data_IF_546793096962
#
_entry.id   IF_546793096962
#
_cell.length_a   1.000
_cell.length_b   1.000
_cell.length_c   1.000
_cell.angle_alpha   90.00
_cell.angle_beta   90.00
_cell.angle_gamma   90.00
#
_symmetry.space_group_name_H-M   'P 1'
#
loop_
_entity.id
_entity.type
_entity.pdbx_description
1 polymer ?
#
# COMPACT_ATOMS: atom_id res chain seq x y z
N UNK A 1 -18.27 13.68 72.69
CA UNK A 1 -18.72 13.56 71.50
C UNK A 1 -17.41 13.26 70.45
N UNK A 2 -16.28 13.66 71.16
CA UNK A 2 -15.32 13.41 70.30
C UNK A 2 -14.58 12.19 69.33
N UNK A 3 -14.64 11.33 70.92
CA UNK A 3 -14.16 9.95 70.94
C UNK A 3 -15.08 9.23 70.15
N UNK A 4 -16.08 9.29 69.89
CA UNK A 4 -17.39 8.69 69.01
C UNK A 4 -17.09 8.62 67.66
N UNK A 5 -16.62 9.78 67.12
CA UNK A 5 -16.38 10.57 65.69
C UNK A 5 -15.21 10.28 65.27
N UNK A 6 -14.72 9.60 66.30
CA UNK A 6 -12.53 9.19 65.47
C UNK A 6 -13.23 7.84 65.36
N UNK A 7 -13.97 7.05 65.67
CA UNK A 7 -14.11 5.28 65.91
C UNK A 7 -15.22 5.28 64.97
N UNK A 8 -16.25 5.85 64.60
CA UNK A 8 -16.81 6.23 63.28
C UNK A 8 -16.06 6.35 61.80
N UNK A 9 -14.91 7.46 62.34
CA UNK A 9 -13.74 7.52 60.98
C UNK A 9 -12.91 6.70 60.78
N UNK A 10 -12.47 5.90 61.72
CA UNK A 10 -11.67 4.92 61.83
C UNK A 10 -12.65 3.37 60.83
N UNK A 11 -13.78 3.02 61.52
CA UNK A 11 -14.76 2.12 60.84
C UNK A 11 -14.95 2.31 59.68
N UNK A 12 -15.49 3.28 58.88
CA UNK A 12 -15.59 3.80 58.02
C UNK A 12 -14.08 3.35 57.20
N UNK A 13 -13.26 4.07 57.32
CA UNK A 13 -11.63 3.40 56.22
C UNK A 13 -11.47 2.38 56.52
N UNK A 14 -11.40 1.34 57.84
CA UNK A 14 -11.52 -0.23 57.40
C UNK A 14 -12.53 -0.84 56.77
N UNK A 15 -13.66 0.11 56.49
CA UNK A 15 -14.75 -0.50 55.62
C UNK A 15 -13.98 -0.70 54.08
N UNK A 16 -13.63 0.48 53.94
CA UNK A 16 -13.55 1.30 52.59
C UNK A 16 -11.77 0.52 52.09
N UNK A 17 -10.78 0.10 52.97
CA UNK A 17 -10.17 -0.73 52.62
C UNK A 17 -10.45 -2.29 52.31
N UNK A 18 -11.46 -2.69 53.24
CA UNK A 18 -12.02 -4.16 53.01
C UNK A 18 -12.82 -3.84 51.45
N UNK A 19 -13.71 -2.97 51.49
CA UNK A 19 -13.94 -3.01 49.55
C UNK A 19 -12.98 -3.05 48.25
N UNK A 20 -11.87 -2.26 48.84
CA UNK A 20 -11.28 -2.17 47.96
C UNK A 20 -10.33 -3.07 47.86
N UNK A 21 -9.80 -3.77 48.94
CA UNK A 21 -9.36 -5.71 48.95
C UNK A 21 -10.14 -6.46 48.29
N UNK A 22 -11.19 -6.64 48.19
CA UNK A 22 -12.36 -7.40 47.56
C UNK A 22 -12.70 -7.27 46.03
N UNK A 23 -12.49 -6.03 45.72
CA UNK A 23 -12.55 -5.39 43.93
C UNK A 23 -11.60 -6.10 43.72
N UNK A 24 -9.84 -5.57 44.23
CA UNK A 24 -8.94 -6.02 43.64
C UNK A 24 -8.49 -7.83 43.73
N UNK A 25 -9.04 -8.15 44.76
CA UNK A 25 -9.36 -9.93 44.40
C UNK A 25 -10.28 -10.17 43.32
N UNK A 26 -11.35 -9.75 43.23
CA UNK A 26 -12.21 -9.81 42.20
C UNK A 26 -11.65 -10.01 41.12
N UNK A 27 -11.19 -8.52 41.00
CA UNK A 27 -10.79 -8.41 38.99
C UNK A 27 -9.41 -9.55 39.13
N UNK A 28 -8.82 -10.26 40.03
CA UNK A 28 -7.63 -10.61 40.11
C UNK A 28 -8.14 -12.08 39.21
N UNK A 29 -9.10 -12.27 40.21
CA UNK A 29 -9.89 -14.15 39.64
C UNK A 29 -10.13 -13.78 38.53
N UNK A 30 -11.41 -12.60 38.00
CA UNK A 30 -11.86 -12.45 36.56
C UNK A 30 -10.71 -12.59 35.56
N UNK A 31 -9.46 -11.75 35.61
CA UNK A 31 -8.13 -11.71 34.51
C UNK A 31 -7.61 -12.74 34.87
N UNK A 32 -7.99 -14.11 35.30
CA UNK A 32 -6.91 -14.86 35.19
C UNK A 32 -7.62 -15.70 33.97
N UNK A 33 -6.32 -16.09 33.10
CA UNK A 33 -7.05 -16.91 32.19
C UNK A 33 -6.90 -18.14 32.38
N UNK A 34 -8.21 -19.17 31.84
CA UNK A 34 -8.64 -20.39 32.35
C UNK A 34 -7.16 -21.46 32.36
N UNK A 35 -6.63 -22.08 33.29
CA UNK A 35 -5.76 -23.05 33.56
C UNK A 35 -5.85 -23.89 31.77
N UNK A 36 -4.99 -24.27 30.89
CA UNK A 36 -4.88 -25.27 29.77
C UNK A 36 -5.82 -26.50 30.31
N UNK A 37 -6.52 -27.02 29.16
CA UNK A 37 -7.11 -27.91 30.21
C UNK A 37 -6.26 -29.17 29.82
N UNK A 38 -6.22 -30.58 30.61
CA UNK A 38 -5.53 -31.46 30.19
C UNK A 38 -5.78 -32.30 28.88
N UNK A 39 -4.32 -32.16 28.12
CA UNK A 39 -4.79 -33.01 26.57
C UNK A 39 -4.64 -34.42 27.19
N UNK A 40 -5.84 -34.82 26.84
CA UNK A 40 -5.80 -36.57 26.65
C UNK A 40 -5.08 -36.67 25.58
N UNK A 41 -4.22 -37.40 25.86
CA UNK A 41 -3.46 -37.87 24.79
C UNK A 41 -3.94 -39.13 23.73
N UNK A 42 -4.26 -39.09 22.24
CA UNK A 42 -4.50 -40.29 21.43
C UNK A 42 -4.09 -41.05 21.59
N UNK A 43 -4.79 -42.30 21.53
CA UNK A 43 -3.59 -43.25 20.86
C UNK A 43 -2.42 -43.52 19.52
N UNK A 44 -1.47 -43.56 20.07
CA UNK A 44 -0.21 -43.80 19.11
C UNK A 44 -0.79 -45.00 17.93
N UNK A 45 -1.16 -44.44 16.60
CA UNK A 45 -1.55 -44.74 15.15
C UNK A 45 0.03 -44.63 14.83
N UNK A 46 1.08 -45.91 14.36
CA UNK A 46 2.33 -45.76 13.67
C UNK A 46 1.57 -44.72 12.13
N UNK A 47 2.07 -43.72 12.55
CA UNK A 47 2.35 -42.88 11.16
C UNK A 47 3.59 -43.28 9.91
N UNK A 48 3.09 -43.50 8.96
CA UNK A 48 3.63 -43.81 7.69
C UNK A 48 4.94 -42.71 7.54
N UNK A 49 6.14 -43.49 7.38
CA UNK A 49 7.39 -42.17 7.78
C UNK A 49 7.18 -41.25 6.84
N UNK A 50 7.21 -39.75 7.29
CA UNK A 50 7.44 -38.63 6.65
C UNK A 50 7.72 -38.64 5.35
N UNK A 51 7.02 -37.64 4.22
CA UNK A 51 7.65 -37.55 3.27
C UNK A 51 8.66 -36.68 3.23
N UNK A 52 10.32 -36.98 2.80
CA UNK A 52 10.73 -35.73 2.96
C UNK A 52 10.40 -34.22 2.57
N UNK A 53 10.94 -33.87 3.76
CA UNK A 53 10.90 -32.14 4.29
C UNK A 53 10.54 -31.35 2.75
N UNK A 54 9.71 -30.58 2.40
CA UNK A 54 9.33 -29.52 1.15
C UNK A 54 10.92 -29.21 1.03
N UNK A 55 11.35 -29.56 -0.13
CA UNK A 55 12.56 -28.52 -0.38
C UNK A 55 12.42 -27.04 -0.26
N UNK A 56 13.01 -26.12 0.95
CA UNK A 56 13.27 -25.00 0.77
C UNK A 56 12.99 -24.42 -0.36
N UNK A 57 12.34 -23.56 -0.76
CA UNK A 57 12.51 -22.80 -2.14
C UNK A 57 13.80 -22.01 -1.72
N UNK A 58 14.93 -22.51 -2.38
CA UNK A 58 16.31 -22.42 -3.07
C UNK A 58 15.81 -21.06 -3.88
N UNK A 59 16.37 -19.80 -2.78
CA UNK A 59 16.38 -18.83 -3.26
C UNK A 59 16.23 -18.77 -4.51
N UNK A 60 15.04 -17.87 -5.46
CA UNK A 60 15.03 -18.21 -6.92
C UNK A 60 16.80 -17.43 -7.01
N UNK A 61 17.39 -18.30 -7.70
CA UNK A 61 18.66 -17.92 -8.66
C UNK A 61 17.88 -16.47 -9.12
N UNK A 62 18.16 -15.50 -9.17
CA UNK A 62 18.13 -14.28 -10.00
C UNK A 62 18.95 -14.81 -11.07
N UNK A 63 18.27 -14.93 -11.95
CA UNK A 63 18.71 -15.07 -13.22
C UNK A 63 19.39 -14.10 -13.32
N UNK A 64 20.38 -13.69 -13.66
CA UNK A 64 21.37 -12.97 -14.00
C UNK A 64 20.91 -12.51 -15.39
N UNK A 65 20.35 -11.75 -15.65
CA UNK A 65 19.89 -11.36 -16.91
C UNK A 65 20.44 -11.74 -18.30
N UNK A 66 20.58 -13.21 -18.82
CA UNK A 66 21.42 -13.22 -19.74
C UNK A 66 21.59 -11.87 -20.47
N UNK A 67 22.57 -11.30 -20.91
CA UNK A 67 22.31 -10.22 -21.56
C UNK A 67 22.39 -9.70 -22.82
N UNK A 68 20.74 -8.68 -22.63
CA UNK A 68 19.42 -8.47 -23.29
C UNK A 68 21.07 -7.64 -24.42
N UNK A 69 20.86 -7.83 -25.45
CA UNK A 69 21.39 -7.09 -26.65
C UNK A 69 21.00 -5.65 -26.24
N UNK A 70 22.19 -4.91 -25.84
CA UNK A 70 21.94 -3.59 -25.09
C UNK A 70 21.26 -2.62 -26.19
N UNK A 71 20.11 -2.78 -25.57
CA UNK A 71 19.18 -1.91 -26.63
C UNK A 71 20.07 -0.34 -26.09
N UNK A 72 20.44 0.12 -27.26
CA UNK A 72 21.08 1.25 -27.01
C UNK A 72 19.99 2.61 -26.75
N UNK A 73 19.59 2.61 -25.48
CA UNK A 73 18.91 3.73 -25.08
C UNK A 73 19.36 4.76 -25.34
N UNK A 74 18.32 6.08 -25.96
CA UNK A 74 18.84 7.69 -25.86
C UNK A 74 18.93 7.79 -24.59
N UNK A 75 19.37 9.35 -24.40
CA UNK A 75 20.27 9.93 -23.77
C UNK A 75 18.22 9.88 -22.47
N UNK A 76 18.10 10.25 -21.65
CA UNK A 76 17.33 11.17 -20.97
C UNK A 76 16.38 11.85 -22.00
N UNK A 77 17.00 12.93 -21.97
CA UNK A 77 16.94 14.11 -22.36
C UNK A 77 16.14 14.61 -24.13
N UNK A 78 16.32 13.31 -24.25
CA UNK A 78 16.30 12.50 -25.97
C UNK A 78 15.15 11.17 -25.95
N UNK A 79 14.67 10.92 -24.87
CA UNK A 79 14.20 9.71 -24.55
C UNK A 79 12.43 9.98 -25.27
N UNK A 80 12.00 11.08 -25.07
CA UNK A 80 10.46 11.09 -25.04
C UNK A 80 10.04 10.42 -26.44
N UNK A 81 10.31 10.40 -27.29
CA UNK A 81 10.14 9.46 -28.48
C UNK A 81 10.14 8.60 -28.42
N UNK A 82 11.30 7.99 -28.57
CA UNK A 82 11.68 6.22 -28.16
C UNK A 82 10.66 5.95 -26.93
N UNK A 83 10.26 6.63 -26.14
CA UNK A 83 9.14 6.35 -24.72
C UNK A 83 7.97 6.25 -25.54
N UNK A 84 7.24 6.93 -26.18
CA UNK A 84 6.10 7.02 -27.01
C UNK A 84 5.95 5.77 -27.70
N UNK A 85 7.08 5.46 -28.95
CA UNK A 85 7.32 4.80 -29.42
C UNK A 85 7.06 3.39 -28.47
N UNK A 86 7.71 2.98 -27.57
CA UNK A 86 7.77 1.44 -27.00
C UNK A 86 6.47 1.74 -26.37
N UNK A 87 5.64 2.53 -25.34
CA UNK A 87 4.10 2.41 -25.18
C UNK A 87 3.11 2.49 -26.26
N UNK A 88 3.27 2.53 -27.53
CA UNK A 88 2.34 2.65 -28.69
C UNK A 88 1.81 1.60 -28.55
N UNK A 89 0.20 1.44 -28.55
CA UNK A 89 -0.61 0.07 -28.43
C UNK A 89 -0.29 -0.69 -27.36
N UNK A 90 -0.22 0.04 -26.29
CA UNK A 90 -0.14 -0.68 -25.07
C UNK A 90 -1.77 -0.87 -24.66
N UNK A 91 -2.59 0.19 -25.07
CA UNK A 91 -4.16 0.13 -24.80
C UNK A 91 -4.69 0.65 -26.43
N UNK A 92 -6.33 0.22 -26.23
CA UNK A 92 -6.89 0.10 -27.28
C UNK A 92 -7.53 1.50 -27.00
N UNK A 93 -7.69 2.30 -25.76
CA UNK A 93 -8.29 3.60 -25.49
C UNK A 93 -7.36 4.70 -25.97
N UNK A 94 -7.49 5.52 -26.98
CA UNK A 94 -7.15 6.47 -27.23
C UNK A 94 -6.24 7.44 -26.22
N UNK A 95 -7.27 7.89 -25.07
CA UNK A 95 -6.76 8.67 -24.05
C UNK A 95 -5.30 8.24 -22.97
N UNK A 96 -4.71 7.01 -22.71
CA UNK A 96 -3.66 6.75 -22.81
C UNK A 96 -2.13 7.11 -23.54
N UNK A 97 -2.65 7.19 -25.34
CA UNK A 97 -1.39 7.70 -26.10
C UNK A 97 -2.09 9.50 -25.87
N UNK A 98 -3.06 10.13 -25.68
CA UNK A 98 -2.89 11.70 -25.65
C UNK A 98 -2.42 12.23 -24.15
N UNK A 99 -2.64 11.90 -23.37
CA UNK A 99 -2.08 11.92 -22.05
C UNK A 99 -0.37 11.56 -21.84
N UNK A 100 0.26 10.82 -22.78
CA UNK A 100 1.38 10.52 -22.94
C UNK A 100 2.49 11.45 -24.08
N UNK A 101 1.75 12.57 -24.43
CA UNK A 101 1.93 13.92 -25.11
C UNK A 101 3.17 14.81 -24.46
N UNK A 102 2.78 14.28 -22.87
CA UNK A 102 3.84 15.67 -22.02
C UNK A 102 5.00 15.38 -22.31
N UNK A 103 6.03 16.15 -22.33
CA UNK A 103 7.50 16.46 -22.05
C UNK A 103 8.18 15.65 -21.38
N UNK A 104 9.47 15.32 -21.23
CA UNK A 104 9.97 14.71 -20.03
C UNK A 104 9.39 13.25 -19.25
N UNK A 105 8.22 12.86 -20.23
CA UNK A 105 7.46 11.66 -19.80
C UNK A 105 7.84 10.66 -18.75
N UNK A 106 9.64 10.19 -18.16
CA UNK A 106 10.07 9.43 -17.53
C UNK A 106 10.37 10.54 -16.49
N UNK A 107 10.71 11.05 -16.44
CA UNK A 107 10.84 12.33 -15.02
C UNK A 107 9.66 12.74 -14.35
N UNK A 108 8.38 13.14 -15.34
CA UNK A 108 7.14 13.32 -14.59
C UNK A 108 6.63 12.19 -14.04
N UNK A 109 6.70 10.63 -14.53
CA UNK A 109 6.29 9.91 -13.51
C UNK A 109 7.22 9.25 -12.52
N UNK A 110 8.65 9.28 -12.91
CA UNK A 110 9.14 9.30 -11.69
C UNK A 110 9.29 9.97 -10.61
N UNK A 111 8.93 11.44 -10.93
CA UNK A 111 8.48 12.21 -9.51
C UNK A 111 7.34 12.10 -8.98
N UNK A 112 6.04 11.48 -9.72
CA UNK A 112 4.82 11.29 -9.35
C UNK A 112 5.03 9.87 -8.59
N UNK A 113 5.74 8.79 -9.00
CA UNK A 113 5.99 7.60 -7.82
C UNK A 113 6.68 7.74 -6.84
N UNK A 114 7.77 9.21 -7.18
CA UNK A 114 8.51 8.95 -5.65
C UNK A 114 7.14 9.66 -4.32
N UNK A 115 6.69 10.63 -4.98
CA UNK A 115 5.62 11.58 -4.11
C UNK A 115 5.08 10.13 -3.88
N UNK A 116 4.12 9.51 -4.62
CA UNK A 116 3.27 8.39 -3.78
C UNK A 116 3.87 8.04 -3.18
N UNK A 117 5.35 6.96 -3.61
CA UNK A 117 5.76 6.26 -2.23
C UNK A 117 6.16 7.03 -1.08
N UNK A 118 6.17 8.31 -1.30
CA UNK A 118 6.53 9.10 0.51
C UNK A 118 4.82 9.52 0.99
N UNK A 119 4.20 9.29 0.41
CA UNK A 119 2.14 9.27 0.79
C UNK A 119 2.13 10.99 0.24
N UNK A 120 3.01 11.43 -0.70
CA UNK A 120 2.28 12.69 -0.67
C UNK A 120 1.85 12.97 -2.00
N UNK A 121 1.04 13.83 -1.94
CA UNK A 121 0.23 14.02 -3.82
C UNK A 121 1.00 14.38 -4.80
N UNK A 122 0.86 13.35 -6.00
CA UNK A 122 1.27 13.48 -7.54
C UNK A 122 1.00 14.58 -8.12
N UNK A 123 -0.03 15.15 -7.48
CA UNK A 123 -0.88 15.94 -8.31
C UNK A 123 0.08 17.12 -9.14
N UNK A 124 0.83 17.81 -8.55
CA UNK A 124 1.76 18.73 -9.31
C UNK A 124 2.40 18.40 -10.60
N UNK A 125 2.97 16.95 -10.81
CA UNK A 125 3.03 16.30 -11.77
C UNK A 125 1.99 15.98 -12.74
N UNK A 126 0.99 15.16 -12.19
CA UNK A 126 -0.18 14.18 -12.72
C UNK A 126 -1.48 15.68 -13.47
N UNK A 127 -1.34 17.22 -13.71
CA UNK A 127 -2.22 17.98 -14.25
C UNK A 127 -3.11 17.75 -15.41
N UNK A 128 -1.98 17.08 -16.14
CA UNK A 128 -2.56 16.59 -17.74
C UNK A 128 -3.78 15.23 -17.71
N UNK A 129 -3.50 14.66 -16.40
CA UNK A 129 -5.04 13.36 -16.26
C UNK A 129 -6.10 14.67 -15.67
N UNK A 130 -5.81 15.86 -15.28
CA UNK A 130 -7.13 16.42 -14.95
C UNK A 130 -8.28 16.75 -15.96
N UNK A 131 -9.32 15.94 -15.87
CA UNK A 131 -11.02 16.75 -16.79
C UNK A 131 -11.94 17.35 -16.70
N UNK A 132 -12.05 18.07 -15.42
CA UNK A 132 -12.40 19.21 -14.69
C UNK A 132 -14.15 18.77 -14.46
N UNK A 133 -14.14 17.20 -14.52
CA UNK A 133 -15.51 17.23 -13.52
C UNK A 133 -15.78 17.61 -12.30
N UNK A 134 -16.31 18.53 -12.26
CA UNK A 134 -16.74 19.04 -10.56
C UNK A 134 -17.31 17.83 -9.49
N UNK A 135 -16.69 17.76 -8.25
CA UNK A 135 -17.53 17.93 -7.37
C UNK A 135 -19.33 17.76 -7.12
N UNK A 136 -20.17 17.36 -7.24
CA UNK A 136 -21.34 17.76 -7.24
C UNK A 136 -22.02 17.43 -5.73
N UNK A 137 -23.03 18.11 -5.37
CA UNK A 137 -23.63 18.19 -3.98
C UNK A 137 -24.83 18.20 -4.62
N UNK A 138 -25.88 16.91 -3.89
CA UNK A 138 -27.75 17.49 -4.25
C UNK A 138 -27.91 17.89 -2.72
N UNK A 139 -29.37 18.30 -2.83
CA UNK A 139 -29.92 18.46 -1.57
C UNK A 139 -31.40 18.03 -1.45
N UNK A 140 -31.85 17.70 -0.34
CA UNK A 140 -32.58 16.70 0.07
C UNK A 140 -33.30 16.24 1.55
N UNK A 141 -34.60 17.39 1.23
CA UNK A 141 -34.93 17.72 2.62
C UNK A 141 -34.22 18.79 3.70
N UNK A 142 -32.90 19.95 3.26
CA UNK A 142 -32.18 20.21 4.37
C UNK A 142 -30.97 20.11 4.53
N UNK A 143 -30.61 18.59 4.11
CA UNK A 143 -29.51 17.45 4.07
C UNK A 143 -28.36 17.80 2.39
N UNK A 144 -27.87 17.95 2.66
CA UNK A 144 -26.44 17.45 1.24
C UNK A 144 -26.08 16.11 1.45
N UNK A 145 -26.09 15.66 0.18
CA UNK A 145 -25.98 14.31 -0.56
C UNK A 145 -24.81 14.43 -1.51
N UNK A 146 -23.83 13.16 -1.49
CA UNK A 146 -23.81 13.24 -2.89
C UNK A 146 -24.23 12.83 -4.10
N UNK A 147 -24.17 13.97 -4.99
CA UNK A 147 -24.86 13.77 -6.03
C UNK A 147 -24.67 12.53 -6.98
N UNK A 148 -25.29 11.63 -7.30
CA UNK A 148 -24.83 10.57 -8.64
C UNK A 148 -23.68 10.96 -9.53
N UNK A 149 -23.72 12.18 -10.27
CA UNK A 149 -22.57 12.80 -10.82
C UNK A 149 -21.60 12.19 -10.43
N UNK A 150 -20.97 12.41 -8.96
CA UNK A 150 -19.79 12.36 -8.42
C UNK A 150 -19.25 11.38 -8.66
N UNK A 151 -19.90 10.28 -8.80
CA UNK A 151 -19.52 8.75 -8.83
C UNK A 151 -18.66 8.78 -10.41
N UNK A 152 -19.08 9.42 -11.54
CA UNK A 152 -18.15 9.09 -12.76
C UNK A 152 -17.47 9.78 -13.26
N UNK A 153 -16.54 10.84 -12.05
CA UNK A 153 -15.54 11.60 -12.47
C UNK A 153 -14.37 10.99 -12.72
N UNK A 154 -13.97 9.73 -11.85
CA UNK A 154 -12.80 8.82 -12.19
C UNK A 154 -12.89 8.13 -13.49
N UNK A 155 -14.43 7.40 -13.93
CA UNK A 155 -14.40 6.56 -14.86
C UNK A 155 -13.64 6.81 -16.26
N UNK A 156 -13.35 7.42 -16.65
CA UNK A 156 -12.59 8.06 -18.00
C UNK A 156 -11.25 7.20 -17.77
N UNK A 157 -10.50 7.82 -16.18
CA UNK A 157 -9.15 7.15 -15.55
C UNK A 157 -9.04 5.77 -15.54
N UNK A 158 -10.28 4.87 -14.92
CA UNK A 158 -10.36 3.95 -14.74
C UNK A 158 -10.24 2.97 -15.99
N UNK A 159 -11.46 3.48 -16.96
CA UNK A 159 -11.33 2.97 -18.14
C UNK A 159 -10.35 2.59 -18.99
N UNK A 160 -9.66 4.08 -19.12
CA UNK A 160 -7.97 4.10 -19.99
C UNK A 160 -7.21 3.06 -19.11
N UNK A 161 -7.46 2.90 -17.38
CA UNK A 161 -6.17 2.50 -17.25
C UNK A 161 -6.37 0.49 -17.39
N UNK A 162 -7.58 0.12 -17.29
CA UNK A 162 -8.00 -1.25 -17.14
C UNK A 162 -7.80 -1.66 -18.60
N UNK A 163 -7.99 -0.64 -19.46
CA UNK A 163 -7.72 -1.22 -20.93
C UNK A 163 -6.06 -1.72 -21.32
N UNK A 164 -5.34 -1.34 -20.53
CA UNK A 164 -3.97 -1.58 -20.59
C UNK A 164 -3.86 -2.99 -20.51
N UNK A 165 -3.19 -3.33 -21.92
CA UNK A 165 -2.60 -4.94 -22.00
C UNK A 165 -1.81 -5.20 -20.74
N UNK A 166 -1.84 -6.11 -19.93
CA UNK A 166 -0.41 -6.33 -18.52
C UNK A 166 0.76 -6.43 -19.18
N UNK A 167 0.61 -7.75 -20.33
CA UNK A 167 1.71 -8.67 -20.77
C UNK A 167 2.42 -7.28 -21.24
N UNK A 168 2.02 -6.62 -22.33
CA UNK A 168 2.88 -5.66 -23.05
C UNK A 168 2.93 -4.14 -22.57
N UNK A 169 2.34 -3.92 -21.04
CA UNK A 169 2.57 -2.38 -20.15
C UNK A 169 3.92 -3.52 -19.14
N UNK A 170 4.25 -4.69 -18.71
CA UNK A 170 5.51 -5.23 -17.90
C UNK A 170 6.88 -5.59 -18.83
N UNK A 171 6.68 -5.63 -20.54
CA UNK A 171 7.39 -5.84 -21.61
C UNK A 171 8.17 -3.83 -21.53
N UNK A 172 7.11 -3.10 -21.79
CA UNK A 172 7.59 -1.37 -22.50
C UNK A 172 8.73 -1.51 -20.39
N UNK A 173 7.80 -1.30 -19.51
CA UNK A 173 8.59 -1.55 -18.58
C UNK A 173 10.53 -2.32 -17.96
N UNK A 174 10.05 -3.31 -18.44
CA UNK A 174 11.76 -3.40 -18.42
C UNK A 174 12.66 -2.32 -19.53
N UNK A 175 11.99 -2.73 -20.43
CA UNK A 175 12.88 -1.62 -21.61
C UNK A 175 12.71 -0.43 -20.91
N UNK A 176 12.51 0.32 -20.33
CA UNK A 176 12.32 1.32 -19.67
C UNK A 176 12.89 2.02 -18.55
N UNK A 177 13.22 0.51 -17.66
CA UNK A 177 13.77 0.62 -16.48
C UNK A 177 15.06 1.55 -16.25
N UNK A 178 15.99 1.18 -17.10
CA UNK A 178 17.01 2.04 -16.91
C UNK A 178 16.79 3.38 -17.20
N UNK A 179 16.21 3.67 -18.17
CA UNK A 179 15.73 5.29 -17.53
C UNK A 179 14.98 6.26 -16.85
N UNK A 180 14.28 5.14 -16.06
CA UNK A 180 13.28 5.58 -14.97
C UNK A 180 14.60 5.74 -13.52
N UNK A 181 15.05 4.64 -13.90
CA UNK A 181 16.61 4.38 -12.23
C UNK A 181 17.57 6.33 -12.72
N UNK A 182 17.72 5.89 -14.16
CA UNK A 182 18.59 7.53 -13.89
C UNK A 182 17.97 8.89 -13.48
N UNK A 183 16.60 8.69 -14.03
CA UNK A 183 15.57 9.67 -13.97
C UNK A 183 15.45 9.82 -11.98
N UNK A 184 15.65 8.55 -11.20
CA UNK A 184 15.49 8.88 -10.03
C UNK A 184 16.87 9.25 -9.52
N UNK A 185 17.89 8.57 -10.51
CA UNK A 185 19.31 9.55 -9.75
C UNK A 185 19.36 11.20 -9.72
N UNK A 186 18.85 10.99 -10.72
CA UNK A 186 18.27 12.99 -11.12
C UNK A 186 17.92 13.72 -10.03
N UNK A 187 16.85 12.84 -9.15
CA UNK A 187 15.97 13.22 -8.24
C UNK A 187 16.90 13.57 -7.20
N UNK A 188 17.99 12.85 -6.73
CA UNK A 188 18.96 12.99 -5.39
C UNK A 188 19.10 11.46 -5.18
N UNK A 189 18.70 10.74 -5.89
CA UNK A 189 18.89 9.19 -5.22
C UNK A 189 19.55 8.39 -6.02
N UNK A 190 21.08 8.56 -5.34
CA UNK A 190 22.17 7.67 -6.33
C UNK A 190 22.17 6.26 -6.05
N UNK A 191 21.75 6.07 -4.88
CA UNK A 191 22.09 4.50 -4.07
C UNK A 191 20.44 3.60 -4.07
N UNK A 192 19.24 4.22 -4.49
CA UNK A 192 17.58 3.00 -4.34
C UNK A 192 18.03 3.07 -5.80
N UNK A 193 17.08 2.06 -5.78
CA UNK A 193 16.44 1.05 -6.72
C UNK A 193 15.04 1.88 -7.33
N UNK A 194 14.52 2.50 -8.43
CA UNK A 194 13.47 2.90 -8.65
C UNK A 194 12.37 2.05 -8.80
N UNK A 195 12.65 0.58 -9.37
CA UNK A 195 11.95 -0.57 -8.77
C UNK A 195 11.01 -1.00 -7.78
N UNK A 196 11.85 -0.81 -6.32
CA UNK A 196 11.59 -1.36 -4.74
C UNK A 196 10.68 0.27 -5.16
N UNK A 197 11.48 1.43 -5.10
CA UNK A 197 9.94 2.59 -4.80
C UNK A 197 8.75 2.67 -5.30
N UNK A 198 8.64 2.22 -6.87
CA UNK A 198 7.70 1.59 -7.62
C UNK A 198 6.58 0.68 -7.06
N UNK A 199 7.47 -0.47 -6.71
CA UNK A 199 6.58 -1.52 -5.16
C UNK A 199 6.17 -0.70 -4.37
N UNK A 200 7.03 -0.25 -3.63
CA UNK A 200 6.73 0.63 -2.40
C UNK A 200 5.01 1.66 -2.46
N UNK A 201 5.16 2.27 -3.77
CA UNK A 201 3.98 3.03 -4.56
C UNK A 201 2.46 2.76 -4.35
N UNK A 202 2.36 1.50 -4.37
CA UNK A 202 1.28 0.44 -4.80
C UNK A 202 0.69 -0.25 -3.55
#
# INVERSE_FOLDING_TARGET
MESQRKSILITAVVLGVLIIGAGVLYWWYYMRPPAPAPVVEPPKVQEPSPPPPPAEPKPAEEKEPAPEPAVTLPAIDQSDDFVKQTIKGLSPHGKIADWMKIKNLIRVITAAVDNIARGESPRAHLGFLFYGQVFSVGEKGGKLYLHPKSYGRYDLLADAFVSLNTGRTVQAYQKLKPLFQEAYRELGYPEKDFHATLIQAI
#
